data_IF_506235134438
#
_entry.id   IF_506235134438
#
_cell.length_a   1.000
_cell.length_b   1.000
_cell.length_c   1.000
_cell.angle_alpha   90.00
_cell.angle_beta   90.00
_cell.angle_gamma   90.00
#
_symmetry.space_group_name_H-M   'P 1'
#
loop_
_entity.id
_entity.type
_entity.pdbx_description
1 polymer ?
#
# COMPACT_ATOMS: atom_id res chain seq x y z
N UNK A 1 8.58 13.15 21.39
CA UNK A 1 9.46 11.89 20.66
C UNK A 1 10.57 11.75 19.58
N UNK A 2 11.57 12.39 19.63
CA UNK A 2 12.95 11.97 18.98
C UNK A 2 13.51 11.08 18.28
N UNK A 3 13.07 9.87 19.05
CA UNK A 3 13.24 8.93 17.91
C UNK A 3 12.53 7.69 18.94
N UNK A 4 11.34 6.95 18.26
CA UNK A 4 11.39 5.55 18.53
C UNK A 4 11.74 4.53 18.07
N UNK A 5 12.20 3.69 18.54
CA UNK A 5 12.87 2.52 17.84
C UNK A 5 11.27 1.35 18.44
N UNK A 6 11.17 0.55 17.76
CA UNK A 6 10.20 -0.95 18.11
C UNK A 6 10.97 -2.21 17.50
N UNK A 7 10.76 -2.72 18.30
CA UNK A 7 11.32 -3.73 18.19
C UNK A 7 10.57 -5.16 18.82
N UNK A 8 10.23 -6.37 17.25
CA UNK A 8 9.02 -7.30 17.55
C UNK A 8 7.91 -7.28 18.00
N UNK A 9 7.22 -6.30 17.79
CA UNK A 9 6.24 -4.96 17.53
C UNK A 9 5.22 -6.26 16.43
N UNK A 10 4.01 -5.74 17.49
CA UNK A 10 2.50 -6.98 16.75
C UNK A 10 1.51 -5.62 16.69
N UNK A 11 1.14 -5.10 15.43
CA UNK A 11 -0.45 -4.59 15.18
C UNK A 11 -1.59 -5.27 14.66
N UNK A 12 -2.22 -5.34 15.56
CA UNK A 12 -3.65 -5.80 14.95
C UNK A 12 -4.90 -4.84 14.96
N UNK A 13 -5.11 -4.79 13.50
CA UNK A 13 -6.24 -3.82 13.09
C UNK A 13 -7.82 -4.86 12.75
N UNK A 14 -8.31 -4.16 13.58
CA UNK A 14 -9.95 -4.95 13.61
C UNK A 14 -10.76 -4.44 13.11
N UNK A 15 -11.28 -4.80 11.94
CA UNK A 15 -12.57 -4.03 11.19
C UNK A 15 -13.85 -4.27 11.41
N UNK A 16 -14.98 -3.47 12.24
CA UNK A 16 -15.81 -3.64 13.28
C UNK A 16 -17.12 -4.02 12.67
N UNK A 17 -16.72 -3.67 11.06
CA UNK A 17 -18.22 -4.22 9.91
C UNK A 17 -18.40 -5.81 9.83
N UNK A 18 -16.94 -6.19 9.93
CA UNK A 18 -17.36 -7.92 9.87
C UNK A 18 -16.43 -8.78 11.01
N UNK A 19 -16.10 -8.44 11.68
CA UNK A 19 -14.67 -9.07 12.64
C UNK A 19 -13.86 -9.18 12.05
N UNK A 20 -13.34 -8.76 10.73
CA UNK A 20 -12.10 -9.23 9.51
C UNK A 20 -11.07 -8.87 10.55
N UNK A 21 -10.02 -9.65 10.71
CA UNK A 21 -8.60 -9.02 11.44
C UNK A 21 -7.42 -8.94 10.24
N UNK A 22 -6.94 -8.20 10.50
CA UNK A 22 -5.69 -8.06 10.12
C UNK A 22 -4.22 -7.47 10.70
N UNK A 23 -3.34 -8.90 10.91
CA UNK A 23 -2.58 -8.67 11.84
C UNK A 23 -0.86 -8.46 10.91
N UNK A 24 -0.19 -7.95 11.73
CA UNK A 24 1.01 -7.40 11.17
C UNK A 24 2.21 -7.78 12.16
N UNK A 25 3.31 -8.86 11.83
CA UNK A 25 3.62 -9.11 13.11
C UNK A 25 5.39 -9.05 12.80
N UNK A 26 6.27 -9.06 13.89
CA UNK A 26 7.41 -8.63 14.01
C UNK A 26 7.98 -7.73 13.32
N UNK A 27 6.96 -6.23 13.66
CA UNK A 27 7.30 -4.97 13.19
C UNK A 27 8.91 -4.94 13.86
N UNK A 28 10.18 -4.53 12.86
CA UNK A 28 10.71 -3.41 13.71
C UNK A 28 10.81 -2.18 12.71
N UNK A 29 11.02 -1.24 13.42
CA UNK A 29 10.86 0.02 13.07
C UNK A 29 11.51 1.19 13.72
N UNK A 30 12.22 2.12 13.10
CA UNK A 30 12.54 3.12 13.06
C UNK A 30 12.02 4.17 13.04
N UNK A 31 10.92 5.07 13.60
CA UNK A 31 9.95 6.46 13.96
C UNK A 31 11.26 7.22 14.47
N UNK A 32 10.61 8.66 13.71
CA UNK A 32 11.24 10.05 13.77
C UNK A 32 10.59 11.06 13.59
N UNK A 33 10.50 11.70 14.70
CA UNK A 33 8.86 12.72 14.86
C UNK A 33 9.37 13.65 15.79
N UNK A 34 10.68 14.71 15.18
CA UNK A 34 11.45 15.11 16.81
C UNK A 34 10.21 16.83 17.01
N UNK A 35 9.41 17.51 16.53
CA UNK A 35 7.91 18.14 16.22
C UNK A 35 6.93 17.70 15.44
N UNK A 36 5.67 17.70 16.05
CA UNK A 36 4.34 17.69 15.18
C UNK A 36 4.65 18.62 14.18
N UNK A 37 5.84 19.65 13.76
CA UNK A 37 5.32 19.95 12.49
C UNK A 37 6.66 19.72 11.76
N UNK A 38 7.35 18.93 12.39
CA UNK A 38 8.56 18.47 11.61
C UNK A 38 7.92 17.03 10.41
N UNK A 39 8.84 16.45 9.38
CA UNK A 39 7.99 15.43 9.29
C UNK A 39 8.22 14.04 9.68
N UNK A 40 7.39 13.19 9.71
CA UNK A 40 7.39 11.90 10.50
C UNK A 40 8.16 11.01 9.37
N UNK A 41 9.19 10.64 9.48
CA UNK A 41 9.54 9.42 9.12
C UNK A 41 9.85 8.23 9.60
N UNK A 42 9.26 6.61 8.70
CA UNK A 42 9.61 5.51 9.39
C UNK A 42 9.83 4.74 9.00
N UNK A 43 10.89 4.15 8.88
CA UNK A 43 11.98 2.59 8.39
C UNK A 43 11.49 1.57 9.13
N UNK A 44 11.46 0.46 8.35
CA UNK A 44 11.66 -0.91 8.60
C UNK A 44 11.42 -1.92 8.20
N UNK A 45 10.92 -3.16 8.73
CA UNK A 45 10.28 -4.22 8.53
C UNK A 45 9.32 -4.83 9.30
N UNK A 46 8.54 -5.65 8.35
CA UNK A 46 7.03 -6.60 9.28
C UNK A 46 6.36 -8.04 8.67
N UNK A 47 6.51 -8.87 9.44
CA UNK A 47 5.90 -9.46 8.81
C UNK A 47 4.50 -9.85 8.34
N UNK A 48 4.22 -10.08 6.59
CA UNK A 48 2.51 -9.89 6.22
C UNK A 48 2.50 -11.84 5.68
N UNK A 49 2.10 -12.24 6.02
CA UNK A 49 1.42 -13.18 5.35
C UNK A 49 2.51 -13.91 4.93
N UNK A 50 3.26 -14.38 6.29
CA UNK A 50 4.67 -15.19 5.82
C UNK A 50 5.83 -14.38 4.73
N UNK A 51 5.50 -13.41 4.63
CA UNK A 51 6.80 -12.93 3.53
C UNK A 51 7.13 -11.28 4.28
N UNK A 52 8.44 -11.58 4.69
CA UNK A 52 8.78 -10.02 4.68
C UNK A 52 8.87 -8.74 3.87
N UNK A 53 8.34 -7.83 4.04
CA UNK A 53 7.78 -6.51 3.65
C UNK A 53 8.62 -5.19 4.69
N UNK A 54 9.73 -5.21 4.10
CA UNK A 54 10.56 -3.65 3.90
C UNK A 54 9.47 -2.49 3.60
N UNK A 55 9.72 -1.21 4.61
CA UNK A 55 9.27 -0.62 4.03
C UNK A 55 9.65 0.87 4.57
N UNK A 56 9.50 2.26 3.85
CA UNK A 56 10.15 3.83 4.28
C UNK A 56 9.08 4.46 3.70
N UNK A 57 8.48 5.24 5.10
CA UNK A 57 7.65 5.81 4.95
C UNK A 57 7.77 7.42 5.13
N UNK A 58 7.31 8.62 4.90
CA UNK A 58 7.49 10.15 4.98
C UNK A 58 6.52 10.37 5.10
N UNK A 59 5.71 11.37 5.60
CA UNK A 59 4.76 12.01 5.67
C UNK A 59 5.08 13.68 6.64
N UNK A 60 4.88 14.43 5.16
CA UNK A 60 5.62 15.80 5.52
C UNK A 60 5.14 16.37 6.75
N UNK A 61 3.80 16.59 7.65
CA UNK A 61 4.32 17.52 8.65
C UNK A 61 2.42 16.16 9.17
N UNK A 62 2.61 15.93 10.31
CA UNK A 62 0.85 15.55 11.16
C UNK A 62 0.51 16.40 11.55
N UNK A 63 0.92 17.97 11.54
CA UNK A 63 0.36 18.51 11.71
C UNK A 63 -1.10 19.45 10.82
N UNK A 64 -0.03 18.76 9.57
CA UNK A 64 -1.08 19.49 7.95
C UNK A 64 -2.29 18.21 7.89
N UNK A 65 -2.67 17.39 8.73
CA UNK A 65 -3.19 16.18 8.43
C UNK A 65 -4.88 16.79 9.38
N UNK A 66 -4.11 17.87 10.45
CA UNK A 66 -5.68 18.47 11.23
C UNK A 66 -6.39 19.58 10.40
N UNK A 67 -5.59 20.14 9.38
CA UNK A 67 -5.46 20.92 8.45
C UNK A 67 -6.53 20.73 7.08
N UNK A 68 -6.06 20.11 6.07
CA UNK A 68 -6.53 19.51 5.18
C UNK A 68 -5.60 18.67 5.16
N UNK A 69 -4.82 18.49 4.54
CA UNK A 69 -3.57 17.47 4.03
C UNK A 69 -1.77 17.06 4.04
N UNK A 70 -1.75 16.36 4.52
CA UNK A 70 -0.61 15.92 4.33
C UNK A 70 0.19 14.80 3.30
N UNK A 71 1.47 15.57 2.71
CA UNK A 71 2.25 15.21 1.51
C UNK A 71 2.43 13.55 2.53
N UNK A 72 2.31 12.34 1.52
CA UNK A 72 2.93 10.80 1.90
C UNK A 72 4.07 10.28 0.62
N UNK A 73 5.27 9.51 1.44
CA UNK A 73 5.87 9.00 0.38
C UNK A 73 6.20 7.97 1.09
N UNK A 74 5.54 6.65 0.24
CA UNK A 74 5.55 5.37 0.70
C UNK A 74 6.19 3.82 -0.15
N UNK A 75 7.44 3.62 0.31
CA UNK A 75 7.94 2.77 -0.38
C UNK A 75 7.88 1.35 0.19
N UNK A 76 7.62 0.06 -0.52
CA UNK A 76 7.31 -0.98 -0.11
C UNK A 76 8.37 -1.99 -0.98
N UNK A 77 8.89 -2.83 -0.32
CA UNK A 77 9.46 -4.06 -0.86
C UNK A 77 9.72 -5.26 -0.39
N UNK A 78 9.39 -6.50 -1.27
CA UNK A 78 8.89 -8.10 -0.98
C UNK A 78 9.81 -8.63 -1.80
N UNK A 79 10.09 -9.84 -1.86
CA UNK A 79 10.46 -10.74 -2.39
C UNK A 79 9.42 -10.68 -4.08
N UNK A 80 8.13 -10.44 -3.76
CA UNK A 80 7.22 -10.48 -4.60
C UNK A 80 6.91 -9.39 -5.47
N UNK A 81 6.84 -8.30 -4.65
CA UNK A 81 6.88 -6.63 -5.12
C UNK A 81 7.48 -5.63 -4.82
N UNK A 82 7.65 -4.75 -5.26
CA UNK A 82 8.61 -3.23 -5.17
C UNK A 82 7.42 -2.26 -5.14
N UNK A 83 6.72 -1.92 -4.56
CA UNK A 83 6.01 -0.83 -5.06
C UNK A 83 6.55 0.79 -4.23
N UNK A 84 6.09 1.54 -4.95
CA UNK A 84 6.19 3.52 -4.35
C UNK A 84 4.79 4.39 -4.17
N UNK A 85 4.62 4.83 -3.76
CA UNK A 85 3.51 5.88 -3.52
C UNK A 85 3.66 7.27 -2.79
N UNK A 86 3.55 8.40 -3.87
CA UNK A 86 3.70 9.71 -3.76
C UNK A 86 2.12 10.52 -4.07
N UNK A 87 2.30 10.47 -2.58
CA UNK A 87 0.86 11.46 -2.89
C UNK A 87 0.40 12.31 -1.98
N UNK A 88 -1.17 12.58 -1.72
CA UNK A 88 -1.58 13.38 -0.05
C UNK A 88 -2.51 11.70 0.52
N UNK A 89 -2.46 12.22 1.48
CA UNK A 89 -3.11 11.98 2.38
C UNK A 89 -4.21 13.42 3.15
N UNK A 90 -5.83 13.15 2.87
CA UNK A 90 -6.63 13.91 3.58
C UNK A 90 -7.82 13.04 4.75
N UNK A 91 -7.84 13.76 6.08
CA UNK A 91 -8.29 14.16 6.51
C UNK A 91 -9.79 13.94 6.67
N UNK A 92 -10.27 14.90 5.97
CA UNK A 92 -11.35 15.73 6.09
C UNK A 92 -12.23 16.26 5.24
N UNK A 93 -12.91 15.83 4.12
CA UNK A 93 -13.84 15.82 5.08
C UNK A 93 -14.14 13.94 5.29
N UNK A 94 -13.49 13.52 4.59
CA UNK A 94 -13.43 11.51 5.12
C UNK A 94 -12.31 11.19 4.91
N UNK A 95 -11.32 10.36 5.69
CA UNK A 95 -10.13 9.99 5.14
C UNK A 95 -10.14 9.38 3.66
N UNK A 96 -9.17 9.93 3.14
CA UNK A 96 -8.63 9.90 1.82
C UNK A 96 -7.45 9.99 1.57
N UNK A 97 -6.57 9.48 0.31
CA UNK A 97 -5.35 9.10 0.11
C UNK A 97 -5.36 9.37 -1.76
N UNK A 98 -4.50 10.25 -2.44
CA UNK A 98 -4.41 10.46 -3.91
C UNK A 98 -3.09 10.73 -3.95
N UNK A 99 -3.15 10.09 -4.88
CA UNK A 99 -0.83 10.03 -5.97
C UNK A 99 -1.09 9.16 -6.77
N UNK A 100 0.39 9.13 -6.86
CA UNK A 100 1.10 7.84 -7.90
C UNK A 100 1.62 6.90 -7.64
N UNK A 101 0.99 5.44 -7.55
CA UNK A 101 1.68 4.71 -7.71
C UNK A 101 2.25 3.90 -8.58
N UNK A 102 3.74 3.15 -8.37
CA UNK A 102 4.54 2.73 -8.96
C UNK A 102 4.44 1.10 -8.38
N UNK A 103 4.44 0.15 -8.88
CA UNK A 103 4.79 -1.34 -8.65
C UNK A 103 5.42 -2.25 -9.76
N UNK A 104 6.37 -2.94 -9.15
CA UNK A 104 6.92 -4.28 -9.74
C UNK A 104 7.37 -5.02 -9.66
N UNK A 105 6.79 -6.61 -10.12
CA UNK A 105 6.92 -7.90 -9.45
C UNK A 105 7.94 -8.42 -10.70
N UNK A 106 9.12 -9.41 -10.04
CA UNK A 106 9.20 -10.18 -11.13
C UNK A 106 9.14 -11.52 -11.31
N UNK A 107 7.46 -11.93 -10.78
CA UNK A 107 6.59 -12.59 -11.40
C UNK A 107 5.20 -12.37 -10.55
N UNK A 108 4.44 -11.96 -11.53
CA UNK A 108 2.90 -12.13 -11.62
C UNK A 108 2.70 -13.01 -10.81
N UNK A 109 2.55 -14.14 -11.54
CA UNK A 109 1.93 -15.60 -10.80
C UNK A 109 2.31 -15.59 -8.97
N UNK A 110 3.79 -15.38 -8.78
CA UNK A 110 3.86 -15.44 -7.26
C UNK A 110 3.46 -14.47 -6.74
N UNK A 111 3.25 -13.12 -7.14
CA UNK A 111 3.08 -12.20 -6.11
C UNK A 111 1.09 -12.49 -5.90
N UNK A 112 0.81 -12.80 -7.24
CA UNK A 112 -1.35 -13.09 -7.06
C UNK A 112 -1.31 -14.52 -6.17
N UNK A 113 -0.23 -15.60 -6.11
CA UNK A 113 -0.03 -16.70 -5.54
C UNK A 113 0.02 -16.23 -3.52
N UNK A 114 0.69 -15.64 -3.49
CA UNK A 114 1.02 -14.34 -2.21
C UNK A 114 -0.29 -13.79 -1.55
N UNK A 115 -0.72 -12.79 -2.57
CA UNK A 115 -1.76 -12.04 -2.42
C UNK A 115 -2.95 -13.20 -1.73
N UNK A 116 -3.13 -14.10 -2.46
CA UNK A 116 -4.50 -15.19 -2.54
C UNK A 116 -4.19 -16.00 -1.59
N UNK A 117 -2.53 -16.54 -0.66
CA UNK A 117 -2.16 -17.45 0.01
C UNK A 117 -2.55 -18.82 -1.18
N UNK A 118 -2.64 -19.00 -2.69
CA UNK A 118 -2.90 -20.13 -2.93
C UNK A 118 -1.51 -20.44 -3.78
N UNK A 119 -0.96 -21.68 -4.26
CA UNK A 119 0.64 -21.91 -4.70
C UNK A 119 0.38 -21.43 -5.99
N UNK A 120 1.42 -20.79 -6.74
CA UNK A 120 1.83 -19.86 -7.64
C UNK A 120 1.52 -21.37 -8.90
N UNK A 121 0.02 -20.58 -9.84
CA UNK A 121 -0.04 -21.31 -10.73
C UNK A 121 1.42 -21.13 -11.82
N UNK A 122 1.65 -21.95 -13.05
CA UNK A 122 2.46 -22.14 -14.05
C UNK A 122 1.80 -21.46 -15.29
N UNK A 123 1.72 -19.90 -15.04
CA UNK A 123 1.10 -19.18 -15.93
C UNK A 123 2.49 -18.40 -16.62
N UNK A 124 2.27 -18.80 -17.88
CA UNK A 124 3.68 -17.49 -18.57
C UNK A 124 3.83 -16.33 -18.59
N UNK A 125 3.37 -15.61 -17.37
CA UNK A 125 3.07 -14.30 -17.31
C UNK A 125 4.40 -13.46 -16.62
N UNK A 126 5.17 -14.03 -16.26
CA UNK A 126 6.20 -13.55 -16.06
C UNK A 126 6.67 -12.16 -15.41
N UNK A 127 7.33 -11.13 -15.59
CA UNK A 127 7.41 -9.78 -14.31
C UNK A 127 6.55 -9.40 -14.95
N UNK A 128 6.31 -7.85 -14.29
CA UNK A 128 5.05 -6.94 -14.38
C UNK A 128 5.38 -5.69 -14.11
N UNK A 129 5.24 -4.34 -14.37
CA UNK A 129 4.86 -3.49 -13.66
C UNK A 129 3.68 -2.68 -14.60
N UNK A 130 3.17 -1.88 -12.83
CA UNK A 130 2.33 -0.92 -13.31
C UNK A 130 2.76 0.59 -12.80
N UNK A 131 2.05 1.17 -12.99
CA UNK A 131 2.00 3.07 -13.07
C UNK A 131 0.73 3.05 -12.94
N UNK A 132 0.07 3.83 -11.95
CA UNK A 132 -1.17 4.43 -12.13
C UNK A 132 -1.72 5.74 -11.15
N UNK A 133 -2.25 7.19 -11.17
CA UNK A 133 -2.54 7.67 -9.94
C UNK A 133 -3.94 6.96 -9.94
N UNK A 134 -3.45 6.81 -8.66
CA UNK A 134 -5.03 6.65 -7.49
C UNK A 134 -5.46 7.46 -6.45
N UNK A 135 -6.64 7.06 -6.01
CA UNK A 135 -7.43 7.58 -5.34
C UNK A 135 -8.14 6.44 -4.59
N UNK A 136 -8.05 7.06 -3.48
CA UNK A 136 -8.46 5.75 -2.18
C UNK A 136 -9.35 6.75 -1.36
N UNK A 137 -10.75 5.75 -1.16
CA UNK A 137 -11.37 6.24 0.08
C UNK A 137 -12.56 5.32 0.57
N UNK A 138 -12.96 5.59 1.72
CA UNK A 138 -13.60 4.42 2.50
C UNK A 138 -14.53 3.65 1.65
N UNK A 139 -14.20 2.31 1.34
CA UNK A 139 -14.96 1.46 -0.07
C UNK A 139 -14.53 1.26 -0.99
N UNK A 140 -13.70 2.02 -1.79
CA UNK A 140 -13.41 2.31 -3.26
C UNK A 140 -11.80 2.93 -3.52
N UNK A 141 -11.50 2.01 -4.43
CA UNK A 141 -9.88 2.72 -5.64
C UNK A 141 -10.32 2.79 -6.36
N UNK A 142 -9.89 3.81 -6.93
CA UNK A 142 -9.99 4.44 -8.58
C UNK A 142 -8.40 3.94 -8.47
N UNK A 143 -8.35 3.56 -10.26
CA UNK A 143 -7.55 3.94 -10.75
C UNK A 143 -7.16 4.68 -12.08
N UNK A 144 -6.71 5.46 -11.92
CA UNK A 144 -6.67 6.41 -13.70
C UNK A 144 -5.41 6.11 -14.32
N UNK A 145 -5.01 6.43 -15.62
CA UNK A 145 -4.12 6.71 -16.42
C UNK A 145 -3.22 5.34 -15.88
N UNK A 146 -3.73 4.13 -15.70
CA UNK A 146 -3.05 2.77 -15.68
C UNK A 146 -2.69 2.83 -16.98
N UNK A 147 -0.94 2.18 -16.71
CA UNK A 147 -0.49 1.66 -17.65
C UNK A 147 0.22 0.52 -16.73
N UNK A 148 -0.09 -0.60 -17.83
CA UNK A 148 0.74 -2.03 -17.04
C UNK A 148 1.52 -2.38 -18.54
N UNK A 149 2.46 -3.28 -18.29
CA UNK A 149 3.62 -4.18 -19.15
C UNK A 149 3.95 -5.26 -18.00
N UNK A 150 3.72 -6.24 -18.93
CA UNK A 150 4.01 -7.60 -18.43
C UNK A 150 4.97 -8.24 -19.53
N UNK A 151 5.41 -9.27 -19.50
CA UNK A 151 6.75 -9.76 -19.93
C UNK A 151 5.76 -9.59 -22.14
N UNK A 152 4.66 -10.24 -22.09
CA UNK A 152 4.25 -10.09 -23.57
C UNK A 152 2.87 -9.60 -23.60
N UNK A 153 2.68 -8.76 -22.95
CA UNK A 153 1.16 -7.94 -22.66
C UNK A 153 1.61 -6.15 -22.20
N UNK A 154 1.23 -5.41 -23.17
CA UNK A 154 1.04 -4.08 -22.00
C UNK A 154 -0.26 -3.68 -22.65
N UNK A 155 -0.83 -2.49 -21.56
CA UNK A 155 -2.05 -1.72 -21.87
C UNK A 155 -1.90 -0.43 -20.90
N UNK A 156 -3.27 0.11 -21.66
CA UNK A 156 -3.51 1.11 -20.71
C UNK A 156 -5.29 1.29 -20.22
N UNK A 157 -5.70 1.93 -19.70
CA UNK A 157 -6.92 2.15 -18.97
C UNK A 157 -7.31 2.80 -17.63
N UNK A 158 -8.22 2.54 -17.02
CA UNK A 158 -8.87 2.96 -16.15
C UNK A 158 -9.38 2.14 -14.81
N UNK A 159 -9.82 2.21 -13.80
CA UNK A 159 -10.12 0.45 -13.33
C UNK A 159 -11.02 1.28 -11.74
N UNK A 160 -12.15 0.83 -11.28
CA UNK A 160 -12.30 0.86 -9.92
C UNK A 160 -12.96 -0.40 -9.29
N UNK A 161 -12.13 -0.34 -8.19
CA UNK A 161 -12.48 -1.35 -7.25
C UNK A 161 -13.42 -1.04 -6.22
N UNK A 162 -14.30 -1.57 -5.58
CA UNK A 162 -14.94 -1.15 -4.66
C UNK A 162 -15.17 -2.77 -3.57
N UNK A 163 -14.69 -1.72 -2.54
CA UNK A 163 -14.33 -2.71 -1.32
C UNK A 163 -15.75 -2.66 -0.69
N UNK A 164 -16.83 -2.52 -0.68
CA UNK A 164 -18.32 -2.54 0.13
C UNK A 164 -18.83 -3.85 0.24
N UNK A 165 -18.25 -4.65 -0.61
CA UNK A 165 -19.38 -5.85 -0.65
C UNK A 165 -18.33 -6.85 0.05
N UNK A 166 -18.59 -8.44 0.37
CA UNK A 166 -18.04 -9.33 0.81
C UNK A 166 -16.76 -9.82 -0.52
N UNK A 167 -17.10 -10.02 -1.35
CA UNK A 167 -16.31 -9.73 -2.59
C UNK A 167 -16.03 -8.69 -3.09
N UNK A 168 -14.71 -7.91 -3.03
CA UNK A 168 -14.20 -7.28 -3.51
C UNK A 168 -14.80 -6.85 -5.34
N UNK A 169 -15.36 -6.08 -6.22
CA UNK A 169 -15.91 -5.65 -7.44
C UNK A 169 -14.91 -4.69 -8.20
N UNK A 170 -14.32 -5.76 -9.33
CA UNK A 170 -13.23 -4.82 -10.72
C UNK A 170 -14.48 -4.27 -11.93
N UNK A 171 -14.52 -2.99 -11.60
CA UNK A 171 -14.61 -2.28 -12.88
C UNK A 171 -13.81 -1.90 -13.36
N UNK A 172 -13.43 -1.91 -15.03
CA UNK A 172 -12.13 -1.99 -15.94
C UNK A 172 -12.49 -1.15 -17.16
N UNK A 173 -12.20 -0.11 -17.92
CA UNK A 173 -12.43 0.69 -18.99
C UNK A 173 -11.26 0.96 -19.67
#
# INVERSE_FOLDING_TARGET
LNDVEIEDGTVRIIYDENGAERRFEKINANLSLPHLVDPLTAKGDFDWKNTRVGFDLKLSTPADLESRSARIELALDTEAIDAKFDGNVMSKPAFSVEGDLTAKSQSVPSLIAWMRKEPPTEAAVGSGELSSHIAWQPGEITFTQARFALTHASGQGQAVVTLKSPRPHLRAA
#
